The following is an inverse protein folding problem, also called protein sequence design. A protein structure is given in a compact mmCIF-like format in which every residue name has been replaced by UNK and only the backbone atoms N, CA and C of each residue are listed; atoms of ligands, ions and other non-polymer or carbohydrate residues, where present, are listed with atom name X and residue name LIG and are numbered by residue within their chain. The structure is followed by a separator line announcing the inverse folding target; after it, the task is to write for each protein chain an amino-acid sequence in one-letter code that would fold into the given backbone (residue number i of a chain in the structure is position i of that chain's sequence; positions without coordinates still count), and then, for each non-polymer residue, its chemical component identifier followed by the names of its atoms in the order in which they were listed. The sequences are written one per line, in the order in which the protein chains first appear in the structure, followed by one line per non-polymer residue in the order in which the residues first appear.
data_IF_466354520829
#
_entry.id   IF_466354520829
#
_cell.length_a   1.000
_cell.length_b   1.000
_cell.length_c   1.000
_cell.angle_alpha   90.00
_cell.angle_beta   90.00
_cell.angle_gamma   90.00
#
_symmetry.space_group_name_H-M   'P 1'
#
loop_
_entity.id
_entity.type
_entity.pdbx_description
1 polymer ?
#
# COMPACT_ATOMS: atom_id res chain seq x y z
N UNK A 1 -17.96 -15.29 7.49
CA UNK A 1 -16.27 -15.39 7.40
C UNK A 1 -16.34 -13.96 8.05
N UNK A 2 -15.38 -14.19 9.55
CA UNK A 2 -14.75 -12.88 9.68
C UNK A 2 -13.94 -12.04 9.46
N UNK A 3 -13.84 -10.64 9.41
CA UNK A 3 -13.49 -9.51 9.00
C UNK A 3 -11.75 -9.54 8.88
N UNK A 4 -11.47 -10.20 9.74
CA UNK A 4 -9.63 -10.35 9.92
C UNK A 4 -9.37 -11.02 8.44
N UNK A 5 -9.91 -12.04 7.95
CA UNK A 5 -9.89 -12.45 7.01
C UNK A 5 -9.89 -12.38 5.74
N UNK A 6 -10.73 -11.18 5.37
CA UNK A 6 -10.78 -10.58 3.85
C UNK A 6 -10.04 -9.58 3.57
N UNK A 7 -9.53 -8.86 4.87
CA UNK A 7 -8.13 -8.05 4.90
C UNK A 7 -7.47 -8.40 3.98
N UNK A 8 -6.85 -10.00 5.29
CA UNK A 8 -5.81 -10.65 5.48
C UNK A 8 -5.69 -11.00 3.70
N UNK A 9 -6.57 -11.80 3.03
CA UNK A 9 -7.08 -12.33 1.78
C UNK A 9 -6.66 -11.15 0.80
N UNK A 10 -7.11 -10.16 1.04
CA UNK A 10 -6.88 -9.21 -0.73
C UNK A 10 -5.69 -8.52 -0.16
N UNK A 11 -5.00 -8.23 0.86
CA UNK A 11 -3.61 -8.15 0.67
C UNK A 11 -2.68 -8.94 0.46
N UNK A 12 -2.65 -10.30 0.57
CA UNK A 12 -2.01 -11.54 0.34
C UNK A 12 -2.14 -11.82 -0.92
N UNK A 13 -3.75 -11.22 -1.91
CA UNK A 13 -3.51 -10.80 -3.49
C UNK A 13 -2.44 -9.77 -3.84
N UNK A 14 -2.73 -9.38 -3.52
CA UNK A 14 -2.06 -7.83 -3.73
C UNK A 14 -0.65 -8.20 -3.46
N UNK A 15 -0.32 -8.63 -2.31
CA UNK A 15 1.16 -9.01 -2.37
C UNK A 15 1.76 -9.92 -3.35
N UNK A 16 0.78 -11.78 -3.32
CA UNK A 16 1.47 -12.38 -4.09
C UNK A 16 1.20 -11.79 -6.15
N UNK A 17 0.84 -10.46 -6.42
CA UNK A 17 0.80 -10.24 -7.73
C UNK A 17 1.77 -9.47 -8.13
N UNK A 18 2.48 -8.91 -6.75
CA UNK A 18 3.68 -7.63 -6.75
C UNK A 18 4.85 -8.80 -6.47
N UNK A 19 5.09 -9.52 -6.09
CA UNK A 19 5.77 -10.19 -5.38
C UNK A 19 6.86 -11.44 -6.48
N UNK A 20 7.73 -11.43 -6.47
CA UNK A 20 8.79 -12.42 -7.04
C UNK A 20 8.99 -13.71 -6.33
N UNK A 21 8.30 -13.77 -5.04
CA UNK A 21 8.74 -15.51 -4.69
C UNK A 21 7.66 -16.01 -5.52
N UNK A 22 7.75 -17.31 -5.47
CA UNK A 22 7.49 -18.69 -5.86
C UNK A 22 6.86 -18.44 -7.39
N UNK A 23 7.19 -17.56 -7.89
CA UNK A 23 6.67 -17.10 -9.46
C UNK A 23 7.01 -18.47 -10.46
N UNK A 24 5.97 -18.60 -11.18
CA UNK A 24 6.31 -20.02 -12.31
C UNK A 24 6.32 -19.51 -13.57
N UNK A 25 6.30 -17.98 -13.84
CA UNK A 25 6.01 -17.35 -14.64
C UNK A 25 6.88 -16.23 -15.34
N UNK A 26 7.68 -16.55 -16.53
CA UNK A 26 8.45 -15.34 -16.89
C UNK A 26 8.35 -14.77 -18.29
N UNK A 27 7.66 -13.66 -17.95
CA UNK A 27 7.01 -12.67 -19.00
C UNK A 27 8.18 -12.19 -20.07
N UNK A 28 8.71 -11.96 -20.57
CA UNK A 28 9.72 -11.16 -21.61
C UNK A 28 9.07 -10.22 -22.49
N UNK A 29 8.98 -9.17 -22.38
CA UNK A 29 8.49 -8.07 -23.63
C UNK A 29 9.51 -6.97 -23.92
N UNK A 30 8.90 -7.05 -25.01
CA UNK A 30 9.74 -5.99 -26.40
C UNK A 30 10.24 -6.90 -27.29
N UNK A 31 11.97 -6.57 -27.89
CA UNK A 31 12.46 -6.64 -29.11
C UNK A 31 13.95 -6.15 -28.27
N UNK A 32 15.14 -7.05 -28.23
CA UNK A 32 16.65 -6.23 -28.18
C UNK A 32 16.73 -5.10 -29.42
N UNK A 33 17.48 -4.25 -28.39
CA UNK A 33 18.05 -3.93 -27.22
C UNK A 33 17.33 -3.69 -26.26
N UNK A 34 15.86 -3.86 -25.84
CA UNK A 34 15.15 -3.32 -25.08
C UNK A 34 14.11 -4.33 -24.84
N UNK A 35 15.03 -5.39 -24.40
CA UNK A 35 13.72 -6.44 -23.36
C UNK A 35 13.92 -6.27 -22.29
N UNK A 36 12.73 -6.15 -21.38
CA UNK A 36 12.52 -6.76 -20.07
C UNK A 36 11.54 -7.44 -19.34
N UNK A 37 11.68 -8.60 -18.45
CA UNK A 37 11.56 -9.31 -17.84
C UNK A 37 10.37 -9.16 -16.65
N UNK A 38 9.68 -9.85 -16.63
CA UNK A 38 8.41 -9.64 -15.88
C UNK A 38 8.26 -11.03 -14.80
N UNK A 39 8.15 -11.75 -14.06
CA UNK A 39 7.90 -12.35 -13.26
C UNK A 39 6.42 -12.65 -12.59
N UNK A 40 5.68 -13.26 -12.75
CA UNK A 40 4.32 -13.64 -12.49
C UNK A 40 3.61 -15.26 -11.97
N UNK A 41 2.70 -15.27 -11.27
CA UNK A 41 2.03 -16.82 -11.19
C UNK A 41 1.13 -17.07 -12.02
N UNK A 42 1.40 -18.52 -12.81
CA UNK A 42 0.59 -19.10 -13.77
C UNK A 42 -0.98 -18.67 -13.64
N UNK A 43 -1.09 -18.95 -11.91
CA UNK A 43 -2.79 -18.80 -11.35
C UNK A 43 -3.36 -17.69 -11.34
N UNK A 44 -2.63 -16.35 -10.71
CA UNK A 44 -3.03 -15.15 -11.01
C UNK A 44 -3.68 -14.54 -12.93
N UNK A 45 -2.61 -14.85 -13.54
CA UNK A 45 -3.07 -14.56 -15.49
C UNK A 45 -3.68 -15.38 -15.66
N UNK A 46 -3.96 -16.27 -15.28
CA UNK A 46 -4.66 -17.41 -16.19
C UNK A 46 -6.36 -17.17 -15.41
N UNK A 47 -6.61 -16.64 -14.37
CA UNK A 47 -8.17 -15.95 -13.80
C UNK A 47 -8.37 -14.58 -14.12
N UNK A 48 -6.97 -13.40 -14.14
CA UNK A 48 -7.39 -12.50 -14.78
C UNK A 48 -7.54 -12.28 -16.23
N UNK A 49 -7.17 -13.32 -17.47
CA UNK A 49 -7.00 -12.31 -19.11
C UNK A 49 -7.02 -14.37 -19.47
N UNK A 50 -8.32 -14.15 -20.27
CA UNK A 50 -8.27 -15.47 -21.28
C UNK A 50 -7.27 -15.81 -21.89
N UNK A 51 -6.49 -14.47 -22.42
CA UNK A 51 -5.28 -14.42 -23.61
C UNK A 51 -4.25 -15.50 -22.56
N UNK A 52 -3.80 -14.94 -21.14
CA UNK A 52 -2.98 -15.54 -20.22
C UNK A 52 -3.32 -16.73 -19.94
N UNK A 53 -4.72 -17.35 -20.06
CA UNK A 53 -5.15 -18.68 -19.78
C UNK A 53 -4.94 -19.70 -20.92
N UNK A 54 -5.27 -19.04 -22.05
CA UNK A 54 -5.00 -20.46 -23.34
C UNK A 54 -3.63 -20.44 -23.64
N UNK A 55 -2.76 -19.14 -23.54
CA UNK A 55 -1.44 -19.07 -23.89
C UNK A 55 -0.72 -20.04 -22.86
N UNK A 56 -0.73 -20.01 -21.88
CA UNK A 56 -0.35 -20.70 -20.37
C UNK A 56 -0.66 -22.26 -20.70
N UNK A 57 -1.48 -22.91 -21.38
CA UNK A 57 -2.24 -24.29 -21.02
C UNK A 57 -1.23 -24.84 -22.08
N UNK A 58 -0.10 -24.41 -23.03
CA UNK A 58 0.23 -24.54 -24.29
C UNK A 58 1.34 -24.84 -24.08
N UNK A 59 1.93 -23.76 -23.15
CA UNK A 59 3.74 -23.53 -22.66
C UNK A 59 4.13 -25.04 -21.96
N UNK A 60 5.22 -24.95 -22.84
CA UNK A 60 6.24 -26.07 -22.03
C UNK A 60 6.96 -25.35 -20.97
N UNK A 61 7.01 -25.80 -19.90
CA UNK A 61 8.11 -25.39 -18.41
C UNK A 61 9.36 -25.69 -18.73
N UNK A 62 10.24 -25.14 -18.24
CA UNK A 62 11.71 -25.49 -18.24
C UNK A 62 12.49 -26.50 -17.49
N UNK A 63 13.47 -27.02 -17.32
CA UNK A 63 14.17 -27.62 -15.84
C UNK A 63 13.88 -27.48 -14.74
N UNK A 64 13.21 -25.85 -14.39
CA UNK A 64 13.14 -25.20 -13.05
C UNK A 64 11.34 -24.94 -12.71
N UNK A 65 10.62 -25.89 -13.91
CA UNK A 65 9.31 -25.64 -13.77
C UNK A 65 8.79 -24.25 -14.22
N UNK A 66 9.66 -23.43 -14.76
CA UNK A 66 9.12 -22.05 -15.36
C UNK A 66 8.91 -22.20 -16.86
N UNK A 67 7.89 -21.54 -16.89
CA UNK A 67 6.76 -21.31 -18.21
C UNK A 67 7.39 -19.79 -18.96
N UNK A 68 7.79 -19.55 -19.72
CA UNK A 68 8.45 -18.08 -20.63
C UNK A 68 7.47 -18.26 -21.43
N UNK A 69 6.72 -16.88 -21.43
CA UNK A 69 6.52 -16.29 -22.53
C UNK A 69 6.99 -14.68 -23.17
N UNK A 70 7.50 -14.82 -24.46
CA UNK A 70 7.46 -13.48 -25.03
C UNK A 70 6.16 -13.09 -25.61
N UNK A 71 6.68 -11.54 -25.40
CA UNK A 71 5.80 -10.40 -25.94
C UNK A 71 6.50 -9.52 -26.81
N UNK A 72 6.61 -9.78 -27.93
CA UNK A 72 7.95 -9.09 -28.73
C UNK A 72 7.26 -7.89 -29.15
N UNK A 73 5.87 -7.90 -30.10
CA UNK A 73 5.25 -6.81 -30.39
C UNK A 73 4.73 -5.45 -29.44
N UNK A 74 5.18 -6.02 -27.70
CA UNK A 74 4.58 -5.10 -27.02
C UNK A 74 5.60 -4.34 -26.65
N UNK A 75 5.44 -2.90 -26.34
CA UNK A 75 6.65 -2.18 -25.76
C UNK A 75 6.87 -2.33 -24.21
N UNK A 76 7.87 -2.59 -23.68
CA UNK A 76 7.67 -2.30 -22.26
C UNK A 76 7.20 -1.31 -21.27
N UNK A 77 7.29 -0.43 -21.94
CA UNK A 77 6.59 0.80 -21.02
C UNK A 77 4.66 0.73 -21.24
N UNK A 78 4.12 0.13 -22.20
CA UNK A 78 2.84 -0.17 -22.23
C UNK A 78 2.62 -1.20 -21.73
N UNK A 79 3.64 -2.46 -21.25
CA UNK A 79 2.90 -3.41 -20.56
C UNK A 79 3.42 -3.58 -18.61
N UNK A 80 4.01 -2.46 -18.45
CA UNK A 80 4.40 -1.73 -17.20
C UNK A 80 2.99 -1.21 -16.87
N UNK A 81 2.17 0.25 -18.22
CA UNK A 81 1.38 0.92 -17.84
C UNK A 81 -0.09 0.00 -17.79
N UNK A 82 -0.03 -1.02 -18.50
CA UNK A 82 -1.29 -1.78 -18.25
C UNK A 82 -1.27 -2.60 -16.94
N UNK A 83 -0.43 -3.03 -16.04
CA UNK A 83 -0.03 -4.22 -15.01
C UNK A 83 0.03 -2.69 -13.81
N UNK A 84 -0.22 -1.35 -13.91
CA UNK A 84 -0.37 -0.81 -13.03
C UNK A 84 -1.45 0.03 -13.21
N UNK A 85 -2.27 -0.21 -14.18
CA UNK A 85 -3.84 0.19 -14.58
C UNK A 85 -4.53 -0.91 -13.90
N UNK A 86 -4.48 -2.15 -13.94
CA UNK A 86 -5.17 -2.93 -13.83
C UNK A 86 -5.20 -2.94 -12.48
N UNK A 87 -3.93 -2.72 -11.35
CA UNK A 87 -3.51 -2.58 -10.01
C UNK A 87 -4.48 -1.41 -9.47
N UNK A 88 -4.94 -0.36 -10.19
CA UNK A 88 -5.31 0.32 -9.41
C UNK A 88 -6.72 0.53 -10.17
N UNK A 89 -7.36 -0.40 -10.92
CA UNK A 89 -8.66 -0.94 -11.10
C UNK A 89 -9.55 -1.91 -10.34
N UNK A 90 -8.42 -2.49 -9.85
CA UNK A 90 -8.82 -3.50 -8.77
C UNK A 90 -9.16 -2.28 -7.55
N UNK A 91 -7.85 -2.09 -7.19
CA UNK A 91 -8.16 -0.72 -5.76
C UNK A 91 -9.55 -0.04 -5.66
N UNK A 92 -9.54 0.74 -6.94
CA UNK A 92 -11.24 1.70 -7.26
C UNK A 92 -12.00 0.50 -7.14
N UNK A 93 -12.11 -0.65 -7.94
CA UNK A 93 -13.31 -1.34 -7.35
C UNK A 93 -13.96 -1.89 -5.85
N UNK A 94 -12.62 -1.98 -5.14
CA UNK A 94 -12.30 -2.35 -3.90
C UNK A 94 -12.99 -1.31 -3.08
N UNK A 95 -12.42 -0.31 -3.22
CA UNK A 95 -12.88 1.29 -2.77
C UNK A 95 -14.62 1.30 -3.00
N UNK A 96 -14.96 1.10 -4.05
CA UNK A 96 -16.16 1.29 -4.31
C UNK A 96 -17.47 0.66 -3.87
N UNK A 97 -17.26 -0.62 -3.95
CA UNK A 97 -17.87 -1.95 -3.79
C UNK A 97 -17.65 -2.60 -2.22
N UNK A 98 -17.06 -2.14 -1.57
CA UNK A 98 -17.36 -2.12 -0.02
C UNK A 98 -16.60 -0.87 0.36
N UNK A 99 -17.46 0.57 -0.15
CA UNK A 99 -17.04 1.82 1.29
C UNK A 99 -17.70 1.87 2.06
N UNK A 100 -18.92 1.10 2.37
CA UNK A 100 -19.51 1.06 3.82
C UNK A 100 -18.35 0.15 4.27
N UNK A 101 -17.84 -0.85 4.61
CA UNK A 101 -17.17 -1.48 5.00
C UNK A 101 -15.90 -0.83 5.82
N UNK A 102 -15.76 -0.31 4.39
CA UNK A 102 -13.80 0.40 4.66
C UNK A 102 -14.00 1.43 5.49
N UNK A 103 -15.45 2.20 5.72
CA UNK A 103 -15.46 3.24 6.02
C UNK A 103 -15.86 3.18 7.93
N UNK A 104 -16.45 1.95 8.13
CA UNK A 104 -16.32 1.40 9.86
C UNK A 104 -14.55 1.20 9.98
N UNK A 105 -14.03 0.44 9.06
CA UNK A 105 -13.10 0.17 9.05
C UNK A 105 -11.95 1.07 8.93
N UNK A 106 -12.03 2.39 9.04
CA UNK A 106 -11.31 3.26 8.48
C UNK A 106 -10.06 3.17 9.08
N UNK A 107 -9.66 3.25 10.60
CA UNK A 107 -8.22 3.31 10.48
C UNK A 107 -7.36 2.05 10.86
N UNK A 108 -7.85 1.43 10.38
CA UNK A 108 -7.07 0.36 10.12
C UNK A 108 -7.11 -0.18 8.72
N UNK A 109 -7.50 0.33 7.58
CA UNK A 109 -7.28 0.65 6.14
C UNK A 109 -6.44 1.28 5.59
N UNK A 110 -6.57 2.40 6.25
CA UNK A 110 -5.70 3.79 6.43
C UNK A 110 -3.77 2.84 6.77
N UNK A 111 -3.67 2.51 8.13
CA UNK A 111 -2.77 1.92 8.72
C UNK A 111 -2.10 1.31 7.53
N UNK A 112 -3.14 0.07 6.68
CA UNK A 112 -2.69 -1.10 5.83
C UNK A 112 -2.52 -0.80 4.63
N UNK A 113 -2.62 0.55 4.33
CA UNK A 113 -2.57 1.11 3.18
C UNK A 113 -1.02 1.59 3.06
N UNK A 114 -0.97 2.34 3.82
CA UNK A 114 0.37 3.17 4.38
C UNK A 114 1.49 2.39 4.79
N UNK A 115 0.82 0.88 5.00
CA UNK A 115 2.44 -0.17 5.18
C UNK A 115 2.53 -0.50 4.17
N UNK A 116 2.00 -0.55 2.71
CA UNK A 116 2.36 -1.00 1.56
C UNK A 116 2.37 0.27 0.92
N UNK A 117 3.62 0.20 -0.03
CA UNK A 117 3.73 1.84 -0.85
C UNK A 117 3.06 1.35 -2.01
N UNK A 118 2.32 0.49 -2.79
CA UNK A 118 2.20 0.21 -4.24
C UNK A 118 0.27 0.32 -4.21
N UNK A 119 -0.26 0.54 -2.75
CA UNK A 119 -1.54 0.79 -2.57
C UNK A 119 -2.49 2.55 -2.68
N UNK A 120 -1.76 2.90 -3.69
CA UNK A 120 -2.09 4.27 -3.92
C UNK A 120 -3.55 4.82 -4.06
N UNK A 121 -4.04 4.00 -4.29
CA UNK A 121 -5.94 4.46 -4.42
C UNK A 121 -6.13 4.21 -2.70
N UNK A 122 -6.31 3.50 -2.20
CA UNK A 122 -6.10 3.09 -0.83
C UNK A 122 -5.44 4.87 0.05
N UNK A 123 -4.64 4.66 -0.38
CA UNK A 123 -3.53 5.94 0.66
C UNK A 123 -4.27 7.03 -0.06
N UNK A 124 -4.77 7.22 -1.12
CA UNK A 124 -5.66 8.70 -1.66
C UNK A 124 -7.11 8.79 -1.07
N UNK A 125 -7.84 7.76 -0.76
CA UNK A 125 -8.95 6.96 -0.55
C UNK A 125 -9.31 7.88 1.27
N UNK A 126 -7.91 7.30 1.65
CA UNK A 126 -7.78 7.75 3.34
C UNK A 126 -7.46 9.26 3.32
N UNK A 127 -6.81 9.64 2.81
CA UNK A 127 -6.17 11.18 3.10
C UNK A 127 -7.19 12.03 2.58
N UNK A 128 -8.06 11.86 1.39
CA UNK A 128 -9.71 12.60 1.38
C UNK A 128 -10.28 12.29 2.15
N UNK A 129 -10.35 11.41 3.30
CA UNK A 129 -11.47 11.10 4.40
C UNK A 129 -10.69 12.13 5.26
N UNK A 130 -9.41 11.94 5.81
CA UNK A 130 -8.78 12.28 7.02
C UNK A 130 -8.41 13.87 6.73
N UNK A 131 -8.76 15.05 5.48
CA UNK A 131 -8.42 15.57 5.35
C UNK A 131 -9.99 16.52 5.52
N UNK A 132 -11.28 15.91 5.47
CA UNK A 132 -12.39 16.23 5.68
C UNK A 132 -12.90 16.07 7.01
N UNK A 133 -12.52 14.95 7.44
CA UNK A 133 -12.64 14.66 9.23
C UNK A 133 -11.37 14.68 10.30
N UNK A 134 -10.24 15.31 9.92
CA UNK A 134 -9.28 15.16 10.84
C UNK A 134 -9.38 14.97 12.48
N UNK A 135 -9.95 15.76 12.76
CA UNK A 135 -10.56 15.69 14.07
C UNK A 135 -10.42 13.99 14.58
N UNK A 136 -11.51 13.52 13.49
CA UNK A 136 -12.04 11.88 13.69
C UNK A 136 -10.71 10.80 13.93
N UNK A 137 -10.00 11.11 12.67
CA UNK A 137 -8.89 10.76 12.65
C UNK A 137 -7.81 10.53 13.37
N UNK A 138 -7.43 11.73 13.98
CA UNK A 138 -6.72 11.93 14.94
C UNK A 138 -6.92 11.75 16.32
N UNK A 139 -8.49 11.87 16.81
CA UNK A 139 -9.14 11.33 17.79
C UNK A 139 -8.56 9.56 17.92
N UNK A 140 -8.80 9.05 16.88
CA UNK A 140 -8.75 7.40 17.11
C UNK A 140 -7.74 6.90 17.97
N UNK A 141 -8.30 6.10 18.86
CA UNK A 141 -7.23 5.06 19.69
C UNK A 141 -6.13 4.51 18.78
N UNK A 142 -6.54 4.07 17.72
CA UNK A 142 -5.69 3.38 16.84
C UNK A 142 -4.34 4.26 16.04
N UNK A 143 -4.80 5.39 15.95
CA UNK A 143 -4.00 6.75 15.59
C UNK A 143 -2.34 6.82 15.98
N UNK A 144 -1.95 6.20 17.09
CA UNK A 144 -0.86 5.94 17.86
C UNK A 144 -0.03 5.00 16.94
N UNK A 145 -0.19 4.24 16.08
CA UNK A 145 -0.37 2.79 15.58
C UNK A 145 0.29 3.42 13.96
N UNK A 146 -0.26 3.95 13.30
CA UNK A 146 0.40 4.60 12.04
C UNK A 146 2.41 4.78 12.49
N UNK A 147 2.29 4.21 11.02
CA UNK A 147 3.80 4.42 10.54
C UNK A 147 4.41 6.03 10.06
N UNK A 148 5.54 5.99 10.33
CA UNK A 148 5.83 7.08 10.20
C UNK A 148 5.81 8.14 8.87
N UNK A 149 6.27 6.97 7.93
CA UNK A 149 5.99 7.51 6.37
C UNK A 149 4.53 7.91 6.32
N UNK A 150 3.25 7.23 7.11
CA UNK A 150 1.74 7.84 6.92
C UNK A 150 1.52 8.85 7.77
N UNK A 151 2.06 8.94 8.68
CA UNK A 151 2.11 10.25 9.61
C UNK A 151 2.23 11.89 8.78
N UNK A 152 4.06 11.92 8.31
CA UNK A 152 4.39 12.61 7.38
C UNK A 152 3.64 12.71 6.07
N UNK A 153 3.25 12.12 5.61
CA UNK A 153 2.59 12.45 4.67
C UNK A 153 0.82 12.62 4.75
N UNK A 154 0.75 13.03 5.63
CA UNK A 154 -1.05 13.60 6.39
C UNK A 154 -0.62 14.50 6.63
N UNK A 155 0.88 15.18 7.64
CA UNK A 155 0.77 16.43 8.33
C UNK A 155 1.74 17.62 7.64
N UNK A 156 1.86 16.66 6.08
CA UNK A 156 2.46 17.74 5.03
C UNK A 156 1.19 18.46 4.35
N UNK A 157 0.32 18.53 4.21
CA UNK A 157 -0.54 18.60 3.69
C UNK A 157 -1.51 19.72 4.51
N UNK A 158 -1.75 20.88 3.17
CA UNK A 158 -1.88 22.47 3.84
C UNK A 158 -3.67 22.20 3.82
N UNK A 159 -4.17 21.75 3.16
CA UNK A 159 -5.40 21.31 3.02
C UNK A 159 -6.40 20.89 4.25
N UNK A 160 -5.61 20.40 5.24
CA UNK A 160 -6.40 19.99 6.51
C UNK A 160 -7.22 20.82 7.49
N UNK A 161 -7.97 20.38 7.36
CA UNK A 161 -9.44 21.05 8.09
C UNK A 161 -9.15 21.40 9.94
N UNK A 162 -7.75 21.41 9.88
CA UNK A 162 -7.45 21.39 11.58
C UNK A 162 -6.37 22.30 11.84
N UNK A 163 -6.44 23.09 13.40
CA UNK A 163 -5.56 24.14 13.39
C UNK A 163 -4.36 23.11 13.57
N UNK A 164 -3.03 24.23 13.28
CA UNK A 164 -1.74 23.16 13.08
C UNK A 164 -1.42 23.27 14.69
N UNK A 165 -1.48 23.72 15.18
CA UNK A 165 -1.56 23.75 17.10
C UNK A 165 -2.36 22.37 17.22
N UNK A 166 -3.42 22.00 17.10
CA UNK A 166 -3.98 20.56 17.16
C UNK A 166 -3.19 19.74 16.43
N UNK A 167 -2.64 19.82 15.18
CA UNK A 167 -2.01 19.00 14.77
C UNK A 167 -0.39 18.64 15.32
N UNK A 168 -0.18 19.91 15.83
CA UNK A 168 1.35 19.42 16.61
C UNK A 168 1.04 18.40 17.85
N UNK A 169 -0.32 18.95 18.38
CA UNK A 169 -0.83 18.05 19.25
C UNK A 169 -0.88 16.32 19.52
N UNK A 170 -1.39 16.24 18.32
CA UNK A 170 -1.29 15.15 17.95
C UNK A 170 -0.28 13.99 17.58
N UNK A 171 0.65 15.14 16.55
CA UNK A 171 2.21 14.43 16.16
C UNK A 171 2.68 14.30 17.57
N UNK A 172 3.03 14.79 18.80
CA UNK A 172 3.48 14.61 20.24
C UNK A 172 2.86 14.08 20.97
N UNK A 173 1.52 13.69 21.02
CA UNK A 173 1.14 12.55 21.33
C UNK A 173 1.16 10.65 20.33
N UNK A 174 1.18 11.04 19.28
CA UNK A 174 2.23 9.87 18.28
C UNK A 174 4.04 9.36 18.77
N UNK A 175 4.20 10.55 19.05
CA UNK A 175 6.04 10.64 19.35
C UNK A 175 5.85 9.73 20.46
N UNK A 176 5.24 10.05 21.55
CA UNK A 176 5.43 9.45 22.78
C UNK A 176 4.88 7.82 22.99
N UNK A 177 4.55 7.65 21.81
CA UNK A 177 3.45 6.41 21.99
C UNK A 177 4.84 5.63 21.08
N UNK A 178 5.09 6.24 20.09
CA UNK A 178 6.94 5.51 20.19
C UNK A 178 7.93 5.13 20.88
N UNK A 179 8.05 6.09 21.66
CA UNK A 179 9.13 5.92 22.68
C UNK A 179 8.67 6.06 23.91
N UNK A 180 8.45 5.20 24.63
CA UNK A 180 7.98 4.57 25.91
C UNK A 180 8.31 4.64 26.75
N UNK A 181 10.02 5.39 26.94
CA UNK A 181 10.24 6.06 28.22
C UNK A 181 10.06 7.39 28.26
N UNK A 182 9.60 8.11 27.69
CA UNK A 182 8.86 9.47 27.82
C UNK A 182 7.86 9.81 28.69
N UNK A 183 8.37 11.24 29.24
CA UNK A 183 7.26 11.61 30.26
C UNK A 183 5.99 11.94 29.93
N UNK A 184 4.77 11.71 30.11
CA UNK A 184 3.60 11.72 29.29
C UNK A 184 3.37 13.32 29.05
N UNK A 185 3.47 13.99 30.38
CA UNK A 185 3.30 15.16 30.46
C UNK A 185 4.55 16.10 29.36
N UNK A 186 4.31 16.77 28.60
CA UNK A 186 5.16 18.24 28.29
C UNK A 186 5.76 18.97 28.88
N UNK A 187 5.56 19.52 30.14
CA UNK A 187 6.34 20.07 31.16
C UNK A 187 7.20 19.63 31.72
N UNK A 188 7.62 17.93 31.89
CA UNK A 188 8.70 17.84 31.86
C UNK A 188 9.69 17.35 30.95
N UNK A 189 9.30 17.34 29.69
CA UNK A 189 10.18 16.84 28.68
C UNK A 189 11.57 17.78 28.56
N UNK A 190 12.87 17.59 28.23
CA UNK A 190 13.92 17.79 28.24
C UNK A 190 14.74 18.07 26.62
N UNK A 191 15.24 18.68 26.28
CA UNK A 191 15.52 19.19 24.70
C UNK A 191 16.22 17.16 24.61
N UNK A 192 16.67 16.08 24.85
CA UNK A 192 16.80 15.18 24.64
C UNK A 192 15.58 14.77 24.18
N UNK A 193 14.59 15.05 25.07
CA UNK A 193 13.45 13.94 24.67
C UNK A 193 12.48 14.66 23.23
N UNK A 194 13.35 16.42 22.87
CA UNK A 194 13.01 16.64 21.72
C UNK A 194 13.61 16.04 20.54
N UNK A 195 14.70 16.03 20.55
CA UNK A 195 15.82 15.61 19.63
C UNK A 195 15.15 14.03 19.31
N UNK A 196 14.77 13.34 20.50
CA UNK A 196 14.30 11.59 20.01
C UNK A 196 13.14 11.64 19.34
N UNK A 197 12.25 12.44 19.70
CA UNK A 197 11.09 12.89 18.46
C UNK A 197 11.68 12.92 17.40
N UNK A 198 12.85 13.82 17.52
CA UNK A 198 12.86 14.55 15.82
C UNK A 198 13.85 13.49 14.97
N UNK A 199 13.92 12.68 15.22
CA UNK A 199 15.08 11.34 15.25
C UNK A 199 13.99 9.84 14.85
N UNK A 200 12.77 10.14 15.53
CA UNK A 200 11.71 9.24 15.35
C UNK A 200 11.24 9.46 14.51
N UNK A 201 10.33 11.22 13.61
CA UNK A 201 10.02 11.74 12.47
C UNK A 201 11.01 11.72 11.08
N UNK A 202 12.11 11.27 11.91
CA UNK A 202 12.62 11.28 10.06
C UNK A 202 12.84 12.14 8.95
N UNK A 203 12.43 13.64 9.73
CA UNK A 203 12.68 15.06 9.40
C UNK A 203 14.19 15.65 9.30
#
# INVERSE_FOLDING_TARGET
MNLKHFEKLSNNYLELLNDDEDFNVIINVGESPNIKSFKAHSAILRYRSLYFHDKLANIIQDNNNIKTINLKNILTEHFEFLHDELAKNLETYLIESKSSWLRLHFTRVCQKSFQNDKLHEFQKWCNDIIVKYPDKFFSSEDFTSIKENALVSIIKRDDLQMSEVKVWKHVIRWGIAQNSDHPSNLKNWTNENFLTLKNTLKN
#
